data_IF_378104067110
#
_entry.id   IF_378104067110
#
_cell.length_a   1.000
_cell.length_b   1.000
_cell.length_c   1.000
_cell.angle_alpha   90.00
_cell.angle_beta   90.00
_cell.angle_gamma   90.00
#
_symmetry.space_group_name_H-M   'P 1'
#
loop_
_entity.id
_entity.type
_entity.pdbx_description
1 polymer ?
#
# COMPACT_ATOMS: atom_id res chain seq x y z
N UNK A 1 -13.73 15.87 10.64
CA UNK A 1 -12.64 15.57 11.63
C UNK A 1 -12.46 13.74 11.88
N UNK A 2 -11.87 13.30 11.85
CA UNK A 2 -11.52 12.26 12.40
C UNK A 2 -12.41 11.34 13.85
N UNK A 3 -12.45 10.81 14.05
CA UNK A 3 -13.00 10.01 15.45
C UNK A 3 -11.73 9.97 16.25
N UNK A 4 -10.94 9.38 15.21
CA UNK A 4 -9.79 8.68 16.19
C UNK A 4 -8.74 9.16 15.44
N UNK A 5 -7.43 9.53 15.95
CA UNK A 5 -6.37 10.30 15.40
C UNK A 5 -4.84 9.33 15.64
N UNK A 6 -4.32 8.46 15.30
CA UNK A 6 -3.40 8.06 16.09
C UNK A 6 -2.25 8.44 14.97
N UNK A 7 -0.76 8.83 15.53
CA UNK A 7 0.54 9.49 15.10
C UNK A 7 2.00 8.50 15.63
N UNK A 8 2.52 8.33 14.69
CA UNK A 8 3.99 7.45 15.10
C UNK A 8 5.13 8.11 14.60
N UNK A 9 6.05 7.94 14.44
CA UNK A 9 7.72 8.18 13.81
C UNK A 9 8.17 6.82 14.01
N UNK A 10 9.24 6.61 12.61
CA UNK A 10 9.99 5.60 12.40
C UNK A 10 10.89 6.30 11.56
N UNK A 11 11.97 5.61 11.39
CA UNK A 11 13.25 5.65 10.92
C UNK A 11 13.76 4.11 9.89
N UNK A 12 14.94 4.58 9.31
CA UNK A 12 15.81 3.50 8.80
C UNK A 12 17.09 3.22 9.50
N UNK A 13 17.40 3.35 10.68
CA UNK A 13 18.10 3.37 11.74
C UNK A 13 18.73 1.89 11.83
N UNK A 14 18.08 0.85 12.00
CA UNK A 14 17.75 -0.73 12.02
C UNK A 14 18.46 -1.09 10.44
N UNK A 15 18.17 -0.40 9.19
CA UNK A 15 18.48 -1.34 8.16
C UNK A 15 19.69 -1.50 7.95
N UNK A 16 20.22 -2.74 7.18
CA UNK A 16 21.65 -2.73 6.86
C UNK A 16 21.99 -1.68 5.80
N UNK A 17 21.30 -1.33 4.83
CA UNK A 17 21.73 -0.10 3.72
C UNK A 17 20.81 1.23 4.02
N UNK A 18 21.61 2.31 5.04
CA UNK A 18 20.69 3.22 5.06
C UNK A 18 20.41 4.60 4.69
N UNK A 19 19.63 5.00 3.99
CA UNK A 19 19.49 6.40 2.95
C UNK A 19 19.17 7.47 4.08
N UNK A 20 19.25 7.15 5.61
CA UNK A 20 18.67 8.26 6.44
C UNK A 20 17.27 9.14 6.34
N UNK A 21 16.28 8.01 5.62
CA UNK A 21 14.68 8.51 5.46
C UNK A 21 14.33 8.81 7.19
N UNK A 22 13.40 9.85 7.57
CA UNK A 22 12.81 9.68 8.80
C UNK A 22 11.18 9.84 8.19
N UNK A 23 10.54 9.06 8.94
CA UNK A 23 8.68 9.03 8.36
C UNK A 23 8.35 9.67 10.08
N UNK A 24 7.33 10.45 9.34
CA UNK A 24 5.65 10.58 10.46
C UNK A 24 4.60 9.70 9.88
N UNK A 25 4.15 9.25 10.84
CA UNK A 25 2.89 8.53 9.94
C UNK A 25 1.61 9.15 11.35
N UNK A 26 0.30 8.78 10.10
CA UNK A 26 -1.31 9.94 11.15
C UNK A 26 -1.73 8.90 10.25
N UNK A 27 -2.37 7.91 11.68
CA UNK A 27 -3.84 7.15 10.98
C UNK A 27 -5.06 7.92 11.19
N UNK A 28 -6.30 7.92 10.39
CA UNK A 28 -7.23 8.78 10.21
C UNK A 28 -8.18 7.28 10.83
N UNK A 29 -9.13 7.38 11.00
CA UNK A 29 -10.09 6.54 11.01
C UNK A 29 -11.68 6.99 12.31
N UNK A 30 -12.59 6.33 11.28
CA UNK A 30 -14.41 7.01 11.87
C UNK A 30 -15.21 5.84 12.56
N UNK A 31 -16.12 6.32 13.29
CA UNK A 31 -17.06 5.43 13.73
C UNK A 31 -18.05 5.10 13.63
N UNK A 32 -18.78 6.27 12.21
CA UNK A 32 -20.34 6.09 11.46
C UNK A 32 -20.15 5.88 10.55
N UNK A 33 -21.18 5.56 9.32
CA UNK A 33 -21.27 5.67 8.24
C UNK A 33 -21.30 6.69 7.59
N UNK A 34 -20.45 7.40 6.54
CA UNK A 34 -20.32 6.49 5.72
C UNK A 34 -18.66 6.09 5.31
N UNK A 35 -17.98 6.02 6.85
CA UNK A 35 -16.43 6.43 6.55
C UNK A 35 -16.10 5.12 7.59
N UNK A 36 -16.60 4.50 8.37
CA UNK A 36 -16.51 3.48 9.25
C UNK A 36 -15.55 1.82 8.84
N UNK A 37 -15.79 1.62 7.01
CA UNK A 37 -14.84 0.32 6.53
C UNK A 37 -13.51 1.59 5.55
N UNK A 38 -12.89 2.14 6.01
CA UNK A 38 -12.11 2.49 6.01
C UNK A 38 -11.00 3.36 6.86
N UNK A 39 -9.64 2.77 6.72
CA UNK A 39 -8.46 3.90 7.65
C UNK A 39 -7.74 4.43 6.39
N UNK A 40 -7.59 6.10 7.12
CA UNK A 40 -6.63 6.76 6.09
C UNK A 40 -5.22 6.80 6.81
N UNK A 41 -4.06 6.46 5.87
CA UNK A 41 -2.54 6.44 6.61
C UNK A 41 -2.07 7.89 5.20
N UNK A 42 -1.75 8.97 6.16
CA UNK A 42 -0.93 9.76 5.68
C UNK A 42 0.53 9.60 6.68
N UNK A 43 1.50 9.60 5.60
CA UNK A 43 2.67 9.55 5.58
C UNK A 43 3.73 10.90 5.20
N UNK A 44 4.58 11.76 5.91
CA UNK A 44 5.31 12.66 5.69
C UNK A 44 6.58 12.05 5.82
N UNK A 45 7.02 11.78 4.50
CA UNK A 45 8.69 10.86 4.39
C UNK A 45 9.80 12.19 4.39
N UNK A 46 10.54 12.58 5.30
CA UNK A 46 11.52 13.70 5.11
C UNK A 46 12.99 12.94 4.71
N UNK A 47 13.54 14.22 4.47
CA UNK A 47 15.02 13.95 4.14
C UNK A 47 16.24 14.79 4.79
N UNK A 48 16.41 14.28 6.21
CA UNK A 48 16.65 15.09 7.21
C UNK A 48 18.51 14.91 6.75
N UNK A 49 18.76 14.60 5.32
CA UNK A 49 20.29 14.27 5.12
C UNK A 49 20.62 15.59 4.83
N UNK A 50 22.59 15.81 3.97
CA UNK A 50 22.92 16.70 3.47
C UNK A 50 22.66 16.73 2.34
N UNK A 51 22.27 15.34 1.72
CA UNK A 51 22.04 14.88 0.16
C UNK A 51 20.57 14.45 -0.16
N UNK A 52 20.69 14.93 -1.76
CA UNK A 52 19.43 15.22 -2.24
C UNK A 52 19.24 13.11 -2.49
N UNK A 53 17.57 13.07 -1.96
CA UNK A 53 16.89 11.12 -2.01
C UNK A 53 16.61 11.52 -3.30
N UNK A 54 16.87 10.44 -4.71
CA UNK A 54 16.41 10.78 -6.07
C UNK A 54 15.82 9.09 -6.58
N UNK A 55 15.06 9.30 -6.86
CA UNK A 55 14.08 7.79 -6.93
C UNK A 55 13.69 7.10 -6.09
N UNK A 56 13.02 7.54 -5.01
CA UNK A 56 12.74 7.19 -3.98
C UNK A 56 10.78 6.71 -3.92
N UNK A 57 10.53 5.34 -3.81
CA UNK A 57 9.67 4.31 -3.33
C UNK A 57 8.97 4.24 -2.42
N UNK A 58 7.39 4.44 -2.29
CA UNK A 58 7.09 4.33 -0.71
C UNK A 58 5.76 3.50 -1.31
N UNK A 59 5.87 2.00 -0.63
CA UNK A 59 4.65 1.18 -0.89
C UNK A 59 3.62 0.37 0.44
N UNK A 60 2.71 -0.10 0.58
CA UNK A 60 1.61 -0.90 1.55
C UNK A 60 1.85 -1.99 1.22
N UNK A 61 2.46 -2.76 1.46
CA UNK A 61 2.61 -4.38 1.41
C UNK A 61 0.96 -4.82 2.22
N UNK A 62 0.38 -5.81 1.75
CA UNK A 62 -0.75 -6.73 2.34
C UNK A 62 -0.60 -7.66 1.99
N UNK A 63 -1.05 -8.25 3.29
CA UNK A 63 -1.31 -10.14 3.12
C UNK A 63 -2.75 -10.50 4.05
N UNK A 64 -3.81 -10.22 3.69
CA UNK A 64 -4.92 -10.32 3.77
C UNK A 64 -5.16 -12.18 3.36
N UNK A 65 -5.41 -12.65 4.74
CA UNK A 65 -6.02 -14.28 4.79
C UNK A 65 -7.72 -13.98 5.00
N UNK A 66 -8.58 -13.75 4.16
CA UNK A 66 -9.52 -13.73 3.99
C UNK A 66 -10.45 -14.93 3.96
N UNK A 67 -10.95 -15.51 5.13
CA UNK A 67 -11.80 -17.00 5.07
C UNK A 67 -10.73 -17.82 4.88
N UNK A 68 -10.57 -18.32 3.86
CA UNK A 68 -9.42 -19.77 3.32
C UNK A 68 -8.60 -18.91 2.87
N UNK A 69 -7.21 -18.53 3.49
CA UNK A 69 -6.33 -17.75 2.52
C UNK A 69 -6.15 -18.42 0.79
N UNK A 70 -5.79 -19.99 0.77
CA UNK A 70 -5.60 -20.64 -0.37
C UNK A 70 -6.80 -20.46 -1.23
N UNK A 71 -8.22 -19.76 -1.36
CA UNK A 71 -9.01 -19.51 -1.76
C UNK A 71 -9.02 -18.17 -2.22
N UNK A 72 -7.96 -17.41 -1.73
CA UNK A 72 -8.25 -15.64 -2.39
C UNK A 72 -7.55 -15.27 -3.83
N UNK A 73 -7.93 -14.46 -4.09
CA UNK A 73 -7.82 -13.75 -5.06
C UNK A 73 -6.79 -12.12 -5.11
N UNK A 74 -5.83 -12.21 -5.90
CA UNK A 74 -5.75 -10.75 -5.70
C UNK A 74 -5.85 -9.79 -7.05
N UNK A 75 -6.41 -8.62 -7.13
CA UNK A 75 -6.50 -8.04 -8.44
C UNK A 75 -6.53 -6.83 -8.31
N UNK A 76 -6.40 -5.77 -9.14
CA UNK A 76 -6.08 -4.58 -9.73
C UNK A 76 -7.31 -3.29 -10.41
N UNK A 77 -8.25 -2.63 -9.66
CA UNK A 77 -8.91 -1.20 -10.13
C UNK A 77 -7.78 -0.65 -10.49
N UNK A 78 -7.47 -0.24 -11.50
CA UNK A 78 -6.72 1.04 -12.60
C UNK A 78 -7.71 2.13 -12.85
N UNK A 79 -9.02 2.24 -12.37
CA UNK A 79 -9.61 3.08 -12.09
C UNK A 79 -10.00 4.05 -10.99
N UNK A 80 -9.41 3.35 -9.86
CA UNK A 80 -9.51 3.67 -8.74
C UNK A 80 -8.04 3.71 -7.64
N UNK A 81 -6.67 3.38 -8.75
CA UNK A 81 -5.64 2.98 -7.91
C UNK A 81 -6.18 1.95 -6.17
N UNK A 82 -6.94 1.17 -6.83
CA UNK A 82 -7.06 0.53 -5.48
C UNK A 82 -6.40 -1.10 -6.18
N UNK A 83 -5.40 -1.73 -5.18
CA UNK A 83 -5.72 -3.07 -5.20
C UNK A 83 -6.05 -4.40 -3.49
N UNK A 84 -6.68 -5.33 -4.18
CA UNK A 84 -7.44 -5.57 -3.37
C UNK A 84 -7.12 -7.18 -3.36
N UNK A 85 -7.54 -7.66 -2.53
CA UNK A 85 -7.83 -9.21 -2.00
C UNK A 85 -9.29 -9.66 -1.60
N UNK A 86 -9.60 -10.92 -2.24
CA UNK A 86 -10.79 -11.09 -1.75
C UNK A 86 -11.02 -12.60 -1.97
N UNK A 87 -12.13 -13.13 -1.51
CA UNK A 87 -12.64 -14.71 -1.43
C UNK A 87 -14.17 -14.71 -2.52
N UNK A 88 -14.09 -15.76 -3.30
CA UNK A 88 -15.30 -15.67 -4.09
C UNK A 88 -16.54 -15.50 -3.30
N UNK A 89 -17.17 -14.87 -3.47
CA UNK A 89 -18.54 -14.48 -2.86
C UNK A 89 -18.18 -13.71 -1.52
N UNK A 90 -17.41 -13.65 -0.86
CA UNK A 90 -16.86 -13.79 0.31
C UNK A 90 -16.69 -11.42 0.67
N UNK A 91 -15.57 -11.70 1.44
CA UNK A 91 -15.42 -10.08 1.64
C UNK A 91 -14.31 -9.63 1.04
N UNK A 92 -14.09 -8.85 0.61
CA UNK A 92 -13.17 -7.72 0.26
C UNK A 92 -12.25 -6.66 1.22
N UNK A 93 -10.71 -6.72 0.71
CA UNK A 93 -9.95 -5.52 1.95
C UNK A 93 -9.24 -5.13 0.41
N UNK A 94 -8.54 -4.12 0.95
CA UNK A 94 -7.42 -3.29 -0.21
C UNK A 94 -7.01 -2.03 0.06
N UNK A 95 -5.84 -2.16 -0.69
CA UNK A 95 -4.84 -0.84 -0.36
C UNK A 95 -5.09 0.09 -1.46
N UNK A 96 -5.72 1.63 -1.06
CA UNK A 96 -6.09 2.72 -2.04
C UNK A 96 -4.85 3.41 -1.99
N UNK A 97 -4.54 3.73 -3.05
CA UNK A 97 -3.39 4.76 -3.19
C UNK A 97 -3.49 6.02 -3.47
N UNK A 98 -3.86 7.48 -2.48
CA UNK A 98 -4.33 8.72 -2.16
C UNK A 98 -3.56 9.60 -3.01
N UNK A 99 -3.53 10.74 -3.73
CA UNK A 99 -3.24 11.89 -4.05
C UNK A 99 -2.31 11.54 -4.88
N UNK A 100 -1.62 10.09 -5.67
CA UNK A 100 -0.63 9.82 -6.09
C UNK A 100 -0.78 10.24 -7.94
N UNK A 101 -0.47 10.61 -8.95
CA UNK A 101 0.35 10.41 -9.91
C UNK A 101 0.89 9.04 -10.73
N UNK A 102 1.54 8.55 -9.69
CA UNK A 102 2.60 7.21 -10.36
C UNK A 102 2.35 6.52 -9.15
N UNK A 103 1.11 5.26 -9.25
CA UNK A 103 0.54 4.45 -8.47
C UNK A 103 1.46 2.83 -9.28
N UNK A 104 2.26 2.27 -8.85
CA UNK A 104 2.84 1.01 -9.08
C UNK A 104 1.57 -0.51 -8.32
N UNK A 105 1.51 -1.25 -8.84
CA UNK A 105 0.78 -2.14 -8.04
C UNK A 105 1.66 -3.95 -8.79
N UNK A 106 1.83 -4.54 -7.57
CA UNK A 106 2.12 -6.53 -8.14
C UNK A 106 1.01 -7.22 -6.91
N UNK A 107 0.73 -8.22 -7.44
CA UNK A 107 0.38 -9.13 -6.60
C UNK A 107 1.12 -10.52 -6.81
N UNK A 108 1.14 -11.14 -5.55
CA UNK A 108 2.29 -11.95 -5.41
C UNK A 108 1.55 -13.41 -5.06
N UNK A 109 1.71 -14.37 -6.27
CA UNK A 109 1.36 -15.50 -5.39
C UNK A 109 2.76 -16.56 -4.91
N UNK A 110 1.92 -16.57 -3.14
CA UNK A 110 2.64 -17.35 -2.88
C UNK A 110 3.35 -18.28 -3.13
N UNK A 111 2.34 -19.17 -4.12
CA UNK A 111 3.21 -20.73 -4.36
C UNK A 111 4.27 -20.59 -5.22
N UNK A 112 4.90 -18.98 -5.82
CA UNK A 112 6.40 -18.55 -5.95
C UNK A 112 6.35 -19.09 -7.17
N UNK A 113 5.72 -19.52 -8.14
CA UNK A 113 5.27 -20.46 -9.72
C UNK A 113 5.35 -18.81 -10.71
N UNK A 114 4.52 -17.81 -10.78
CA UNK A 114 4.78 -16.56 -11.13
C UNK A 114 4.88 -15.21 -10.89
N UNK A 115 6.18 -15.03 -11.44
CA UNK A 115 6.84 -13.68 -10.89
C UNK A 115 8.36 -13.55 -9.81
N UNK A 116 8.02 -12.72 -8.67
CA UNK A 116 8.64 -12.90 -7.49
C UNK A 116 8.47 -13.99 -6.79
N UNK A 117 9.35 -14.33 -5.81
CA UNK A 117 9.20 -15.76 -5.19
C UNK A 117 9.21 -15.13 -4.08
N UNK A 118 8.70 -15.03 -3.26
CA UNK A 118 8.68 -14.07 -1.83
C UNK A 118 8.80 -15.26 -0.45
N UNK A 119 8.72 -16.98 -1.09
CA UNK A 119 9.02 -17.90 -0.04
C UNK A 119 10.83 -18.38 0.13
N UNK A 120 11.61 -17.66 -1.10
CA UNK A 120 13.19 -17.84 -0.56
C UNK A 120 13.64 -16.71 0.22
N UNK A 121 12.92 -15.59 0.57
CA UNK A 121 13.19 -14.57 0.88
C UNK A 121 12.95 -13.30 0.12
N UNK A 122 12.35 -12.32 0.88
CA UNK A 122 11.64 -11.17 -0.05
C UNK A 122 13.13 -10.03 0.12
N UNK A 123 13.97 -10.39 -0.96
CA UNK A 123 15.50 -9.50 -0.91
C UNK A 123 15.20 -7.98 -1.43
N UNK A 124 16.04 -6.94 -1.20
CA UNK A 124 15.77 -5.39 -1.31
C UNK A 124 15.90 -5.35 -3.04
N UNK A 125 16.37 -5.87 -4.43
CA UNK A 125 16.14 -5.85 -5.57
C UNK A 125 14.63 -6.66 -5.92
N UNK A 126 14.07 -7.34 -5.08
CA UNK A 126 12.85 -7.64 -5.01
C UNK A 126 11.70 -6.88 -4.37
N UNK A 127 12.15 -6.19 -3.60
CA UNK A 127 11.11 -5.07 -3.09
C UNK A 127 11.15 -3.99 -3.84
N UNK A 128 12.52 -3.49 -4.36
CA UNK A 128 12.53 -2.15 -5.43
C UNK A 128 11.35 -2.62 -6.34
N UNK A 129 11.86 -4.06 -7.33
CA UNK A 129 11.48 -4.49 -8.54
C UNK A 129 9.67 -3.89 -8.18
N UNK A 130 8.77 -4.58 -7.15
CA UNK A 130 7.56 -4.84 -6.65
C UNK A 130 7.13 -3.36 -6.71
N UNK A 131 7.90 -2.61 -6.39
CA UNK A 131 7.14 -0.88 -5.67
C UNK A 131 7.73 -0.08 -7.26
N UNK A 132 8.60 -0.32 -7.78
CA UNK A 132 8.69 0.39 -9.21
C UNK A 132 8.92 0.08 -10.79
N UNK A 133 7.68 -1.27 -10.98
CA UNK A 133 7.86 -1.99 -12.28
C UNK A 133 6.09 -1.02 -13.08
N UNK A 134 5.88 -0.82 -11.99
CA UNK A 134 4.42 0.20 -12.33
C UNK A 134 3.32 -0.95 -12.47
N UNK A 135 1.96 -0.94 -13.29
CA UNK A 135 1.23 -1.82 -13.11
C UNK A 135 1.29 -3.22 -13.79
N UNK A 136 1.91 -3.82 -12.42
CA UNK A 136 2.18 -5.78 -13.42
C UNK A 136 1.82 -6.37 -12.66
N UNK A 137 1.78 -7.74 -13.42
CA UNK A 137 1.30 -9.10 -12.22
C UNK A 137 -0.24 -8.45 -11.47
N UNK A 138 -1.00 -8.08 -12.08
CA UNK A 138 -2.27 -7.70 -11.67
C UNK A 138 -3.24 -8.36 -11.10
N UNK A 139 -3.12 -9.83 -10.65
CA UNK A 139 -3.87 -10.53 -10.23
C UNK A 139 -3.07 -11.79 -10.04
N UNK A 140 -3.23 -12.29 -9.04
CA UNK A 140 -3.07 -13.89 -8.45
C UNK A 140 -4.11 -14.53 -7.83
N UNK A 141 -3.90 -15.69 -7.30
CA UNK A 141 -4.55 -17.25 -6.74
C UNK A 141 -4.14 -17.73 -5.93
N UNK A 142 -4.93 -17.97 -5.05
CA UNK A 142 -4.08 -18.89 -3.70
C UNK A 142 -3.88 -18.00 -2.29
N UNK A 143 -2.91 -18.68 -1.89
CA UNK A 143 -2.28 -17.76 -0.69
C UNK A 143 -1.35 -16.67 -1.41
N UNK A 144 -1.76 -15.76 -1.62
CA UNK A 144 -1.67 -14.45 -2.45
C UNK A 144 -1.61 -13.25 -1.13
N UNK A 145 -0.70 -12.25 -1.30
CA UNK A 145 -0.47 -11.24 -1.35
C UNK A 145 -0.15 -10.18 -2.43
N UNK A 146 -0.29 -8.58 -2.07
CA UNK A 146 -0.01 -7.54 -2.41
C UNK A 146 0.49 -6.12 -2.26
N UNK A 147 1.11 -5.46 -3.30
CA UNK A 147 1.94 -4.01 -2.84
C UNK A 147 1.19 -3.06 -3.83
N UNK A 148 1.18 -2.11 -2.90
CA UNK A 148 0.41 -0.75 -3.79
C UNK A 148 0.99 0.05 -3.42
N UNK A 149 2.44 0.99 -4.13
CA UNK A 149 3.45 1.89 -3.91
C UNK A 149 2.90 3.50 -4.67
N UNK A 150 3.83 4.43 -4.40
CA UNK A 150 3.75 5.28 -4.85
C UNK A 150 5.39 5.76 -5.54
N UNK A 151 5.64 6.19 -6.61
CA UNK A 151 6.98 6.77 -7.24
C UNK A 151 7.13 6.75 -8.56
N UNK A 152 8.63 6.83 -8.62
CA UNK A 152 9.39 7.58 -7.82
C UNK A 152 9.42 9.24 -7.52
N UNK A 153 10.22 9.40 -6.72
CA UNK A 153 9.76 10.62 -5.70
C UNK A 153 11.21 11.16 -5.65
N UNK A 154 11.62 12.48 -5.85
CA UNK A 154 12.64 12.67 -5.21
C UNK A 154 12.56 13.94 -4.18
N UNK A 155 13.25 13.75 -3.28
CA UNK A 155 13.52 14.60 -1.86
C UNK A 155 14.71 15.48 -1.98
N UNK A 156 14.96 16.57 -2.06
CA UNK A 156 15.40 17.84 -2.30
C UNK A 156 16.20 17.23 -0.23
N UNK A 157 17.90 17.52 -0.06
CA UNK A 157 18.54 17.69 1.38
C UNK A 157 17.40 18.57 2.36
N UNK A 158 16.94 18.29 3.21
CA UNK A 158 16.07 18.74 4.29
C UNK A 158 14.52 19.20 4.19
N UNK A 159 14.43 18.77 2.95
CA UNK A 159 12.86 18.85 2.31
C UNK A 159 12.05 17.30 2.98
N UNK A 160 10.83 17.22 2.22
CA UNK A 160 9.88 16.20 2.83
C UNK A 160 8.87 16.35 1.49
N UNK A 161 8.56 14.76 1.53
CA UNK A 161 6.79 14.79 0.93
C UNK A 161 5.41 14.36 1.10
N UNK A 162 4.39 14.10 1.00
CA UNK A 162 3.30 13.85 2.12
C UNK A 162 2.82 12.85 0.94
N UNK A 163 2.53 11.46 1.45
CA UNK A 163 2.22 10.18 0.85
C UNK A 163 0.71 10.23 1.79
N UNK A 164 -0.28 9.19 0.74
CA UNK A 164 -1.12 9.05 1.42
C UNK A 164 -2.03 7.17 0.64
N UNK A 165 -2.33 6.53 1.67
CA UNK A 165 -2.71 5.55 1.30
C UNK A 165 -4.27 5.09 2.13
N UNK A 166 -4.98 4.30 1.84
CA UNK A 166 -6.74 4.19 2.57
C UNK A 166 -6.12 2.58 2.37
N UNK A 167 -6.33 1.82 3.58
CA UNK A 167 -7.05 0.32 3.67
C UNK A 167 -8.05 0.94 4.02
N UNK A 168 -8.94 -0.05 2.72
CA UNK A 168 -10.52 -0.21 2.81
C UNK A 168 -10.67 -1.32 2.83
N UNK A 169 -12.30 -1.79 3.53
CA UNK A 169 -13.06 -2.87 3.75
C UNK A 169 -14.16 -3.01 2.71
N UNK A 170 -14.69 -3.86 2.21
CA UNK A 170 -16.00 -3.97 2.10
C UNK A 170 -16.68 -5.49 2.00
N UNK A 171 -18.01 -5.40 2.11
CA UNK A 171 -19.16 -6.60 2.03
C UNK A 171 -18.74 -7.48 0.36
N UNK A 172 -18.74 -6.28 -0.45
CA UNK A 172 -18.27 -7.02 -1.96
C UNK A 172 -18.19 -6.07 -2.58
N UNK A 173 -17.42 -6.11 -3.73
CA UNK A 173 -16.71 -4.71 -5.16
C UNK A 173 -17.08 -3.79 -5.24
N UNK A 174 -18.80 -3.58 -5.04
CA UNK A 174 -19.28 -2.67 -4.99
C UNK A 174 -19.07 -1.38 -3.91
N UNK A 175 -19.69 -2.32 -2.64
CA UNK A 175 -19.22 -1.37 -1.52
C UNK A 175 -17.25 -1.37 -1.21
N UNK A 176 -16.51 -2.07 -1.39
CA UNK A 176 -15.52 -2.08 -1.72
C UNK A 176 -14.82 -0.54 -2.27
N UNK A 177 -15.28 -0.56 -4.00
CA UNK A 177 -15.27 0.63 -4.59
C UNK A 177 -15.49 1.52 -4.05
N UNK A 178 -16.61 2.09 -3.62
CA UNK A 178 -17.61 3.37 -2.86
C UNK A 178 -16.67 3.24 -1.34
N UNK A 179 -16.13 2.68 -0.81
CA UNK A 179 -15.64 2.97 0.38
C UNK A 179 -14.24 3.46 -0.26
N UNK A 180 -13.65 2.81 -1.03
CA UNK A 180 -12.58 3.59 -1.91
C UNK A 180 -12.63 5.20 -2.30
N UNK A 181 -13.82 5.39 -2.66
CA UNK A 181 -14.06 6.89 -3.27
C UNK A 181 -14.01 7.30 -2.39
N UNK A 182 -14.85 7.05 -1.06
CA UNK A 182 -15.07 7.86 0.20
C UNK A 182 -13.90 8.31 0.96
N UNK A 183 -12.35 7.44 0.58
CA UNK A 183 -11.80 7.93 1.16
C UNK A 183 -10.79 8.86 0.48
N UNK A 184 -11.22 9.01 -0.93
CA UNK A 184 -10.34 10.15 -1.80
C UNK A 184 -10.46 11.32 -1.26
N UNK A 185 -11.76 11.67 -0.93
CA UNK A 185 -12.41 13.09 -0.77
C UNK A 185 -11.97 13.61 0.56
N UNK A 186 -11.59 12.60 1.79
CA UNK A 186 -11.63 13.47 2.80
C UNK A 186 -10.05 14.02 2.78
#
# INVERSE_FOLDING_TARGET
NADFIVKGEFDDSYAFDKIGVKVDQIAYAWESSPNEDYIIYEYIVKNPTNSDMMGIYFGVYGDWDIGNAQDNYADFDATKDLGYIYEAGGKYAGIKALRSEKVNYYAFDKSGNDGINIKDGYDDSEEFESMSSGVVHVSASGDVSHIVSHGPYNIPSGDSIVLGFAIVAGLDLNSLRANAQSAEVM
#
